data_IF_189222290101
#
_entry.id   IF_189222290101
#
_cell.length_a   1.000
_cell.length_b   1.000
_cell.length_c   1.000
_cell.angle_alpha   90.00
_cell.angle_beta   90.00
_cell.angle_gamma   90.00
#
_symmetry.space_group_name_H-M   'P 1'
#
loop_
_entity.id
_entity.type
_entity.pdbx_description
1 polymer ?
#
# COMPACT_ATOMS: atom_id res chain seq x y z
N UNK A 1 35.43 22.41 68.26
CA UNK A 1 34.71 21.58 68.62
C UNK A 1 34.52 20.73 66.80
N UNK A 2 35.68 19.47 67.48
CA UNK A 2 35.81 18.42 66.17
C UNK A 2 34.31 17.39 66.06
N UNK A 3 33.89 17.43 64.94
CA UNK A 3 32.35 16.39 65.03
C UNK A 3 33.12 15.31 64.54
N UNK A 4 33.08 13.97 65.68
CA UNK A 4 33.14 12.67 65.43
C UNK A 4 32.35 11.92 63.97
N UNK A 5 32.84 11.77 62.67
CA UNK A 5 32.03 10.62 62.37
C UNK A 5 32.63 9.49 62.46
N UNK A 6 31.01 8.52 62.80
CA UNK A 6 30.75 7.16 63.27
C UNK A 6 31.32 6.40 62.43
N UNK A 7 31.98 5.87 62.77
CA UNK A 7 33.18 4.56 62.52
C UNK A 7 32.33 3.58 61.54
N UNK A 8 31.32 3.13 61.59
CA UNK A 8 30.23 2.48 60.34
C UNK A 8 30.38 2.81 59.07
N UNK A 9 30.61 3.92 58.69
CA UNK A 9 30.47 5.05 57.60
C UNK A 9 32.11 4.11 56.67
N UNK A 10 32.74 3.39 57.26
CA UNK A 10 34.04 3.26 56.53
C UNK A 10 34.27 1.15 56.34
N UNK A 11 32.96 1.21 56.59
CA UNK A 11 33.35 -0.90 56.34
C UNK A 11 33.64 -0.93 54.72
N UNK A 12 34.33 -1.84 54.28
CA UNK A 12 34.57 -2.22 53.10
C UNK A 12 33.31 -2.49 52.04
N UNK A 13 32.31 -3.23 52.67
CA UNK A 13 30.86 -3.26 52.21
C UNK A 13 29.61 -2.69 52.17
N UNK A 14 29.57 -1.50 52.76
CA UNK A 14 28.99 -0.34 52.57
C UNK A 14 29.30 0.50 51.12
N UNK A 15 30.69 0.59 51.16
CA UNK A 15 31.20 1.56 49.94
C UNK A 15 30.96 0.56 48.87
N UNK A 16 31.25 -0.52 48.60
CA UNK A 16 30.92 -1.40 47.49
C UNK A 16 29.15 -1.52 47.17
N UNK A 17 29.01 -1.49 48.27
CA UNK A 17 26.78 -0.96 47.87
C UNK A 17 26.79 0.31 46.88
N UNK A 18 27.06 1.40 47.72
CA UNK A 18 27.37 2.80 47.55
C UNK A 18 27.75 3.05 45.70
N UNK A 19 28.92 2.05 45.68
CA UNK A 19 29.68 2.34 44.08
C UNK A 19 28.32 1.33 43.08
N UNK A 20 27.95 0.19 43.40
CA UNK A 20 26.70 -0.73 43.03
C UNK A 20 25.86 -0.10 42.61
N UNK A 21 25.03 0.94 43.45
CA UNK A 21 23.99 1.93 43.50
C UNK A 21 24.14 2.77 42.37
N UNK A 22 25.52 3.40 42.55
CA UNK A 22 25.66 4.41 41.51
C UNK A 22 26.03 4.12 40.15
N UNK A 23 26.42 2.95 39.91
CA UNK A 23 27.02 2.08 38.52
C UNK A 23 25.37 1.96 38.03
N UNK A 24 24.34 1.58 39.13
CA UNK A 24 23.16 1.07 38.46
C UNK A 24 22.58 2.48 37.96
N UNK A 25 22.67 3.37 38.89
CA UNK A 25 22.01 4.94 38.57
C UNK A 25 22.60 5.57 37.49
N UNK A 26 23.87 4.95 37.03
CA UNK A 26 24.31 5.98 35.82
C UNK A 26 23.90 4.98 34.86
N UNK A 27 24.00 3.52 34.80
CA UNK A 27 23.12 2.90 33.87
C UNK A 27 21.71 2.94 33.50
N UNK A 28 20.99 3.41 34.20
CA UNK A 28 19.58 4.11 34.25
C UNK A 28 19.22 5.04 33.47
N UNK A 29 20.19 6.45 33.99
CA UNK A 29 20.27 7.35 33.24
C UNK A 29 21.01 7.67 31.98
N UNK A 30 21.97 6.20 31.56
CA UNK A 30 22.77 6.39 30.08
C UNK A 30 21.59 5.47 29.55
N UNK A 31 20.71 4.94 29.45
CA UNK A 31 19.84 4.36 28.67
C UNK A 31 20.26 5.33 27.38
N UNK A 32 20.68 4.37 26.02
CA UNK A 32 20.85 5.36 24.77
C UNK A 32 19.27 5.84 24.33
N UNK A 33 19.07 7.39 24.17
CA UNK A 33 18.31 8.05 23.51
C UNK A 33 18.37 7.19 21.93
N UNK A 34 17.27 6.25 21.78
CA UNK A 34 16.89 5.66 20.40
C UNK A 34 16.50 7.02 19.90
N UNK A 35 17.96 7.23 19.00
CA UNK A 35 17.13 8.46 17.41
C UNK A 35 15.86 7.49 16.87
N UNK A 36 15.16 7.80 17.17
CA UNK A 36 13.82 7.67 16.44
C UNK A 36 13.67 8.39 15.15
N UNK A 37 14.10 7.79 13.91
CA UNK A 37 14.73 8.04 12.77
C UNK A 37 13.16 8.16 12.27
N UNK A 38 12.73 9.79 12.52
CA UNK A 38 11.59 10.04 11.11
C UNK A 38 11.94 9.93 10.31
N UNK A 39 11.42 8.87 10.02
CA UNK A 39 10.25 8.73 8.17
C UNK A 39 9.80 9.98 7.55
N UNK A 40 10.64 10.74 6.97
CA UNK A 40 9.87 11.94 6.53
C UNK A 40 8.94 11.25 5.72
N UNK A 41 7.47 11.47 5.92
CA UNK A 41 6.54 11.17 4.42
C UNK A 41 6.76 11.93 3.32
N UNK A 42 7.29 11.59 2.36
CA UNK A 42 7.85 12.08 0.92
C UNK A 42 6.29 12.05 0.29
N UNK A 43 5.69 12.65 -0.08
CA UNK A 43 4.46 13.37 -0.73
C UNK A 43 4.73 13.07 -2.19
N UNK A 44 4.24 12.81 -2.82
CA UNK A 44 4.47 12.58 -4.60
C UNK A 44 2.71 13.24 -4.62
N UNK A 45 3.09 13.93 -5.97
CA UNK A 45 2.15 14.71 -6.59
C UNK A 45 1.35 13.75 -6.85
N UNK A 46 0.13 14.00 -7.08
CA UNK A 46 -1.15 13.34 -8.08
C UNK A 46 -1.61 14.20 -9.18
N UNK A 47 -0.96 13.58 -9.82
CA UNK A 47 -1.85 14.24 -11.53
C UNK A 47 -2.66 13.59 -12.38
N UNK A 48 -3.30 12.81 -12.16
CA UNK A 48 -4.54 12.38 -12.46
C UNK A 48 -5.11 11.48 -10.82
N UNK A 49 -6.51 11.60 -11.12
CA UNK A 49 -7.58 10.62 -10.32
C UNK A 49 -8.42 9.62 -11.12
N UNK A 50 -8.35 8.80 -10.56
CA UNK A 50 -9.39 7.70 -11.00
C UNK A 50 -10.04 7.03 -10.65
N UNK A 51 -11.19 6.54 -10.74
CA UNK A 51 -12.60 6.03 -9.85
C UNK A 51 -12.67 4.39 -10.08
N UNK A 52 -12.69 3.51 -9.17
CA UNK A 52 -13.77 2.34 -9.55
C UNK A 52 -14.88 2.10 -8.44
N UNK A 53 -16.01 2.27 -9.24
CA UNK A 53 -17.17 1.83 -8.13
C UNK A 53 -17.21 0.25 -7.75
N UNK A 54 -17.54 0.16 -6.96
CA UNK A 54 -17.38 -1.50 -6.61
C UNK A 54 -18.80 -2.42 -5.92
N UNK A 55 -18.90 -2.86 -6.58
CA UNK A 55 -20.37 -4.19 -6.13
C UNK A 55 -19.78 -5.34 -5.15
N UNK A 56 -20.35 -5.93 -4.42
CA UNK A 56 -20.08 -7.21 -3.54
C UNK A 56 -21.58 -7.90 -3.51
N UNK A 57 -21.61 -9.45 -4.71
CA UNK A 57 -22.78 -9.73 -4.62
C UNK A 57 -24.11 -9.24 -5.40
N UNK A 58 -23.54 -8.82 -6.27
CA UNK A 58 -24.38 -7.02 -6.83
C UNK A 58 -25.25 -6.23 -6.39
N UNK A 59 -24.40 -6.04 -5.21
CA UNK A 59 -24.68 -4.60 -4.15
C UNK A 59 -23.64 -3.84 -3.85
N UNK A 60 -23.90 -2.52 -4.57
CA UNK A 60 -23.12 -1.41 -4.34
C UNK A 60 -22.45 -0.84 -2.91
N UNK A 61 -21.18 -1.69 -2.80
CA UNK A 61 -20.21 -0.90 -1.60
C UNK A 61 -19.81 0.62 -1.88
N UNK A 62 -19.60 1.09 -2.44
CA UNK A 62 -19.22 2.31 -2.63
C UNK A 62 -18.37 2.76 -4.36
N UNK A 63 -17.22 3.34 -4.29
CA UNK A 63 -16.47 4.12 -4.95
C UNK A 63 -14.69 4.45 -4.13
N UNK A 64 -14.51 3.73 -4.61
CA UNK A 64 -12.78 3.82 -4.47
C UNK A 64 -11.92 5.01 -5.40
N UNK A 65 -11.24 6.41 -4.88
CA UNK A 65 -10.66 7.01 -5.94
C UNK A 65 -9.22 6.82 -5.45
N UNK A 66 -8.46 6.70 -6.57
CA UNK A 66 -7.24 6.67 -6.68
C UNK A 66 -6.27 7.71 -7.57
N UNK A 67 -5.42 8.04 -6.56
CA UNK A 67 -4.52 9.57 -6.85
C UNK A 67 -3.39 8.57 -8.17
N UNK A 68 -3.14 9.00 -8.62
CA UNK A 68 -2.14 8.63 -9.82
C UNK A 68 -0.60 9.74 -9.46
N UNK A 69 0.48 9.09 -9.49
CA UNK A 69 1.68 9.29 -8.97
C UNK A 69 2.15 9.40 -10.86
N UNK A 70 1.72 10.33 -11.91
CA UNK A 70 1.99 10.27 -13.06
C UNK A 70 3.52 11.28 -13.07
N UNK A 71 3.89 11.94 -12.42
CA UNK A 71 5.57 12.47 -12.24
C UNK A 71 6.53 11.77 -12.32
N UNK A 72 6.51 10.22 -11.40
CA UNK A 72 7.50 9.71 -10.93
C UNK A 72 7.25 7.91 -11.56
N UNK A 73 5.79 7.47 -12.25
CA UNK A 73 5.53 6.72 -12.74
C UNK A 73 4.85 6.84 -14.21
N UNK A 74 5.00 7.71 -14.98
CA UNK A 74 3.88 8.11 -15.96
C UNK A 74 3.89 7.08 -16.59
N UNK A 75 4.63 5.90 -17.02
CA UNK A 75 3.78 5.02 -17.76
C UNK A 75 2.95 3.71 -17.01
N UNK A 76 3.68 3.41 -16.06
CA UNK A 76 2.08 2.87 -14.80
C UNK A 76 1.10 3.59 -14.65
N UNK A 77 1.21 5.09 -14.18
CA UNK A 77 0.05 5.45 -13.92
C UNK A 77 -0.72 5.50 -15.44
N UNK A 78 -0.28 5.53 -16.64
CA UNK A 78 -1.31 6.06 -17.52
C UNK A 78 -1.79 5.20 -18.25
N UNK A 79 -1.29 3.74 -17.86
CA UNK A 79 -2.10 2.25 -18.28
C UNK A 79 -2.71 2.02 -17.69
N UNK A 80 -2.84 2.43 -16.25
CA UNK A 80 -3.55 1.92 -15.11
C UNK A 80 -4.59 3.34 -15.76
N UNK A 81 -4.82 3.91 -15.89
CA UNK A 81 -5.10 5.13 -16.08
C UNK A 81 -6.66 4.97 -17.88
N UNK A 82 -5.82 4.74 -18.59
CA UNK A 82 -6.16 4.37 -19.97
C UNK A 82 -7.40 3.03 -19.42
N UNK A 83 -6.80 2.03 -18.79
CA UNK A 83 -7.02 0.73 -18.48
C UNK A 83 -8.92 0.98 -17.29
N UNK A 84 -8.61 2.46 -16.76
CA UNK A 84 -9.75 2.55 -15.90
C UNK A 84 -10.52 3.42 -17.26
N UNK A 85 -10.37 4.26 -18.40
CA UNK A 85 -11.50 4.59 -19.21
C UNK A 85 -11.52 3.50 -20.31
N UNK A 86 -10.84 3.00 -20.73
CA UNK A 86 -11.58 1.30 -21.63
C UNK A 86 -11.14 2.56 -22.98
N UNK A 87 -10.26 3.56 -23.24
CA UNK A 87 -9.71 4.28 -24.38
C UNK A 87 -9.11 3.53 -25.24
N UNK A 88 -8.57 2.50 -24.80
CA UNK A 88 -7.36 1.99 -25.88
C UNK A 88 -7.71 0.74 -26.66
N UNK A 89 -9.60 0.41 -26.16
CA UNK A 89 -10.16 -0.65 -27.45
C UNK A 89 -9.76 -1.88 -27.14
N UNK A 90 -9.07 -2.75 -28.16
CA UNK A 90 -8.78 -4.28 -27.58
C UNK A 90 -7.18 -4.30 -27.57
N UNK A 91 -6.97 -5.37 -26.07
CA UNK A 91 -5.53 -5.75 -25.87
C UNK A 91 -5.02 -6.85 -26.99
N UNK A 92 -3.50 -7.24 -26.71
CA UNK A 92 -2.74 -8.70 -27.40
C UNK A 92 -3.89 -9.54 -27.38
N UNK A 93 -4.33 -9.89 -26.12
CA UNK A 93 -5.38 -11.16 -26.08
C UNK A 93 -6.76 -10.97 -26.83
N UNK A 94 -6.89 -9.78 -27.58
CA UNK A 94 -8.28 -9.72 -27.99
C UNK A 94 -9.57 -9.12 -27.52
N UNK A 95 -9.07 -9.30 -25.92
CA UNK A 95 -9.95 -8.93 -24.58
C UNK A 95 -9.91 -7.09 -24.78
N UNK A 96 -11.42 -6.33 -24.03
CA UNK A 96 -11.04 -4.80 -24.03
C UNK A 96 -10.06 -4.41 -22.91
N UNK A 97 -9.33 -3.42 -22.94
CA UNK A 97 -8.29 -3.30 -22.37
C UNK A 97 -9.47 -1.92 -21.27
N UNK A 98 -10.07 -2.96 -20.88
CA UNK A 98 -10.82 -2.18 -19.83
C UNK A 98 -11.11 -2.92 -18.57
N UNK A 99 -11.06 -2.27 -16.96
CA UNK A 99 -11.36 -2.67 -15.63
C UNK A 99 -12.64 -2.79 -15.50
N UNK A 100 -13.70 -1.99 -15.97
CA UNK A 100 -14.92 -2.47 -15.92
C UNK A 100 -15.37 -3.81 -15.78
N UNK A 101 -16.38 -4.43 -14.90
CA UNK A 101 -16.45 -5.71 -14.95
C UNK A 101 -15.72 -6.29 -14.67
N UNK A 102 -14.37 -6.04 -14.15
CA UNK A 102 -13.27 -7.34 -13.80
C UNK A 102 -13.73 -7.71 -12.07
N UNK A 103 -13.26 -8.85 -11.09
CA UNK A 103 -13.32 -9.11 -10.65
C UNK A 103 -11.90 -8.54 -10.01
N UNK A 104 -12.14 -8.46 -8.56
CA UNK A 104 -10.92 -8.23 -7.76
C UNK A 104 -10.68 -10.11 -7.12
N UNK A 105 -10.29 -10.31 -8.19
CA UNK A 105 -9.88 -12.48 -8.25
C UNK A 105 -9.70 -12.65 -6.71
N UNK A 106 -8.60 -12.08 -5.95
CA UNK A 106 -7.70 -12.34 -4.93
C UNK A 106 -7.79 -11.21 -3.54
N UNK A 107 -8.38 -11.40 -2.53
CA UNK A 107 -8.51 -10.62 -1.80
C UNK A 107 -7.95 -11.50 -0.44
N UNK A 108 -6.56 -11.06 0.28
CA UNK A 108 -6.37 -11.77 1.66
C UNK A 108 -6.49 -10.84 2.93
N UNK A 109 -7.41 -10.87 3.60
CA UNK A 109 -7.14 -10.38 5.01
C UNK A 109 -5.95 -9.99 5.56
N UNK A 110 -5.69 -8.40 5.91
CA UNK A 110 -4.70 -7.96 6.46
C UNK A 110 -3.53 -8.38 5.36
N UNK A 111 -3.62 -7.82 4.56
CA UNK A 111 -2.76 -7.75 3.41
C UNK A 111 -3.08 -6.53 2.53
N UNK A 112 -3.70 -7.06 1.33
CA UNK A 112 -4.54 -6.70 0.34
C UNK A 112 -4.93 -7.04 -0.50
N UNK A 113 -6.03 -6.26 -1.70
CA UNK A 113 -6.69 -6.83 -2.27
C UNK A 113 -6.48 -6.66 -4.13
N UNK A 114 -6.72 -7.40 -4.71
CA UNK A 114 -5.88 -7.95 -5.95
C UNK A 114 -6.91 -8.10 -7.35
N UNK A 115 -6.54 -7.32 -7.92
CA UNK A 115 -7.57 -7.32 -9.14
C UNK A 115 -7.17 -6.66 -10.73
N UNK A 116 -7.52 -6.70 -12.06
CA UNK A 116 -7.28 -5.82 -13.10
C UNK A 116 -6.87 -7.02 -13.53
N UNK A 117 -7.12 -8.76 -13.61
CA UNK A 117 -7.26 -9.48 -14.72
C UNK A 117 -8.14 -9.41 -15.80
N UNK A 118 -7.96 -8.53 -16.72
CA UNK A 118 -9.03 -7.77 -17.84
C UNK A 118 -9.52 -9.17 -18.81
N UNK A 119 -8.67 -10.11 -19.13
CA UNK A 119 -8.24 -11.58 -19.59
C UNK A 119 -9.48 -12.68 -19.33
N UNK A 120 -8.97 -12.94 -17.98
CA UNK A 120 -9.98 -14.61 -17.51
C UNK A 120 -10.48 -13.97 -16.57
N UNK A 121 -10.29 -13.26 -15.60
CA UNK A 121 -10.52 -12.48 -14.11
C UNK A 121 -10.21 -13.87 -13.14
N UNK A 122 -9.29 -14.48 -13.69
CA UNK A 122 -8.89 -15.57 -12.38
C UNK A 122 -7.67 -15.42 -11.77
N UNK A 123 -6.49 -14.25 -12.41
CA UNK A 123 -5.11 -14.01 -12.20
C UNK A 123 -4.48 -14.36 -12.98
N UNK A 124 -4.73 -15.12 -13.82
CA UNK A 124 -3.83 -16.15 -15.31
C UNK A 124 -3.44 -15.07 -15.87
N UNK A 125 -4.34 -13.94 -16.10
CA UNK A 125 -4.61 -13.40 -17.42
C UNK A 125 -4.29 -11.85 -17.01
N UNK A 126 -3.09 -11.00 -18.01
CA UNK A 126 -2.83 -9.69 -17.82
C UNK A 126 -2.69 -9.15 -19.50
N UNK A 127 -2.98 -7.95 -19.91
CA UNK A 127 -2.59 -7.04 -21.00
C UNK A 127 -2.25 -5.94 -20.48
N UNK A 128 -1.89 -4.81 -21.15
CA UNK A 128 -1.33 -3.72 -21.22
C UNK A 128 -1.77 -2.77 -22.28
N UNK A 129 -1.64 -1.73 -21.95
CA UNK A 129 -1.88 -0.79 -23.04
C UNK A 129 -0.74 -0.73 -24.09
N UNK A 130 0.39 -1.44 -23.44
CA UNK A 130 1.36 -1.72 -24.43
C UNK A 130 2.18 -2.34 -25.35
N UNK A 131 1.03 -3.41 -24.74
CA UNK A 131 1.25 -4.96 -25.37
C UNK A 131 0.97 -5.69 -24.41
N UNK A 132 1.09 -7.03 -24.20
CA UNK A 132 1.37 -7.57 -23.16
C UNK A 132 1.81 -7.21 -21.76
N UNK A 133 3.02 -7.11 -22.26
CA UNK A 133 3.39 -6.80 -20.67
C UNK A 133 4.75 -5.50 -20.99
N UNK A 134 4.94 -5.11 -19.85
CA UNK A 134 5.57 -3.76 -19.62
C UNK A 134 6.93 -3.90 -18.64
N UNK A 135 8.03 -3.20 -19.07
CA UNK A 135 9.12 -3.61 -17.94
C UNK A 135 8.86 -2.69 -16.78
N UNK A 136 9.64 -2.76 -15.22
CA UNK A 136 9.72 -2.25 -14.09
C UNK A 136 10.07 -0.61 -14.41
N UNK A 137 9.22 0.56 -13.72
CA UNK A 137 9.51 1.90 -14.35
C UNK A 137 10.48 2.28 -13.19
N UNK A 138 10.53 2.08 -12.01
CA UNK A 138 11.27 2.12 -10.95
C UNK A 138 10.32 1.76 -9.67
N UNK A 139 11.50 1.41 -8.79
CA UNK A 139 10.97 1.15 -6.75
C UNK A 139 11.55 2.71 -6.08
N UNK A 140 11.02 3.60 -6.22
CA UNK A 140 11.37 5.02 -5.48
C UNK A 140 9.99 4.64 -4.43
N UNK A 141 9.43 5.03 -4.92
CA UNK A 141 7.83 4.78 -4.21
C UNK A 141 7.78 3.10 -3.32
N UNK A 142 7.62 3.33 -1.89
CA UNK A 142 8.00 2.38 -0.63
C UNK A 142 6.25 1.59 -0.25
N UNK A 143 5.81 1.01 0.06
CA UNK A 143 4.76 0.22 0.29
C UNK A 143 4.69 0.75 1.79
N UNK A 144 4.52 1.67 2.35
CA UNK A 144 4.66 2.38 3.35
C UNK A 144 3.51 2.58 4.57
N UNK A 145 2.47 2.04 4.05
CA UNK A 145 1.24 2.43 4.29
C UNK A 145 -0.27 1.75 3.69
N UNK A 146 -1.57 2.13 4.67
CA UNK A 146 -2.58 0.87 3.73
C UNK A 146 -2.99 2.10 2.58
N UNK A 147 -3.80 1.61 1.42
CA UNK A 147 -4.32 2.30 0.72
C UNK A 147 -3.52 2.30 -0.70
N UNK A 148 -1.91 1.96 -0.57
CA UNK A 148 -0.49 2.15 -1.77
C UNK A 148 -1.46 1.01 -2.84
N UNK A 149 -1.69 1.64 -4.28
CA UNK A 149 -1.61 1.42 -5.35
C UNK A 149 -0.22 0.55 -6.02
N UNK A 150 -0.49 -0.58 -6.47
CA UNK A 150 0.73 -1.21 -7.02
C UNK A 150 0.60 -2.35 -7.74
N UNK A 151 1.15 -2.20 -8.92
CA UNK A 151 1.90 -3.49 -10.04
C UNK A 151 1.71 -4.78 -9.50
N UNK A 152 0.95 -5.94 -10.02
CA UNK A 152 1.23 -7.69 -9.92
C UNK A 152 2.18 -7.65 -11.48
N UNK A 153 3.01 -8.59 -10.85
CA UNK A 153 3.91 -9.12 -11.81
C UNK A 153 4.25 -10.89 -11.64
N UNK A 154 5.16 -11.39 -12.57
CA UNK A 154 5.68 -12.59 -12.75
C UNK A 154 6.62 -12.48 -12.34
N UNK A 155 7.39 -11.66 -11.95
CA UNK A 155 8.47 -11.61 -11.95
C UNK A 155 9.07 -10.43 -12.29
N UNK A 156 10.55 -9.58 -12.77
CA UNK A 156 10.75 -8.41 -13.28
C UNK A 156 10.58 -8.80 -14.40
N UNK A 157 10.15 -7.14 -14.49
CA UNK A 157 9.67 -6.30 -15.90
C UNK A 157 8.48 -7.78 -16.59
N UNK A 158 7.50 -8.03 -15.95
CA UNK A 158 6.50 -8.01 -16.06
C UNK A 158 5.07 -7.64 -16.13
N UNK A 159 4.90 -6.36 -15.66
CA UNK A 159 3.65 -5.56 -15.70
C UNK A 159 2.87 -5.81 -16.60
N UNK A 160 1.44 -5.62 -16.40
CA UNK A 160 0.56 -5.87 -17.26
C UNK A 160 -0.77 -4.92 -16.46
N UNK A 161 -1.76 -5.33 -16.01
CA UNK A 161 -3.08 -5.08 -16.26
C UNK A 161 -3.37 -4.66 -14.71
N UNK A 162 -2.63 -6.01 -13.96
CA UNK A 162 -3.60 -6.55 -12.93
C UNK A 162 -2.40 -5.88 -11.69
N UNK A 163 -3.07 -5.30 -10.73
CA UNK A 163 -3.19 -4.87 -9.49
C UNK A 163 -3.15 -4.97 -8.27
N UNK A 164 -2.47 -4.50 -7.27
CA UNK A 164 -3.24 -4.31 -5.52
C UNK A 164 -2.83 -3.42 -5.01
N UNK A 165 -4.18 -2.74 -4.17
CA UNK A 165 -4.43 -2.19 -3.26
C UNK A 165 -3.96 -2.63 -1.80
N UNK A 166 -2.79 -2.54 -1.04
CA UNK A 166 -2.83 -2.41 0.28
C UNK A 166 -3.65 -2.22 1.39
N UNK A 167 -3.53 -3.05 2.75
CA UNK A 167 -4.35 -2.69 3.60
C UNK A 167 -3.75 -2.47 5.13
N UNK A 168 -2.41 -2.53 4.87
CA UNK A 168 -1.72 -2.34 5.47
C UNK A 168 -0.06 -2.21 5.50
N UNK A 169 0.39 -1.56 5.71
CA UNK A 169 1.91 -1.48 5.72
C UNK A 169 2.64 -2.89 5.13
N UNK A 170 3.19 -2.83 3.62
CA UNK A 170 3.96 -4.18 2.88
C UNK A 170 5.47 -4.30 2.57
N UNK A 171 6.31 -3.63 3.58
CA UNK A 171 7.47 -3.18 3.31
C UNK A 171 8.13 -4.02 2.40
N UNK A 172 7.78 -5.28 3.15
CA UNK A 172 8.36 -6.88 2.08
C UNK A 172 8.00 -6.88 0.60
N UNK A 173 7.16 -5.95 0.15
CA UNK A 173 7.07 -5.92 -1.21
C UNK A 173 7.81 -4.95 -2.27
N UNK A 174 8.89 -4.33 -1.90
CA UNK A 174 9.47 -2.78 -1.68
C UNK A 174 10.31 -3.54 -2.74
N UNK A 175 11.13 -2.99 -3.91
CA UNK A 175 11.91 -3.06 -5.14
C UNK A 175 11.17 -4.32 -5.95
N UNK A 176 10.02 -4.75 -5.50
CA UNK A 176 9.73 -5.71 -6.27
C UNK A 176 8.65 -5.68 -7.02
N UNK A 177 7.73 -4.73 -6.33
CA UNK A 177 6.40 -4.12 -7.15
C UNK A 177 6.62 -2.65 -7.37
N UNK A 178 5.91 -2.62 -8.64
CA UNK A 178 6.58 -0.43 -8.69
C UNK A 178 4.55 0.10 -8.25
N UNK A 179 4.77 0.69 -7.06
CA UNK A 179 4.14 1.73 -6.52
C UNK A 179 3.85 2.91 -7.69
N UNK A 180 2.50 3.34 -7.62
CA UNK A 180 1.93 3.98 -9.08
C UNK A 180 1.30 5.00 -8.27
N UNK A 181 0.48 4.98 -6.99
CA UNK A 181 -0.77 5.42 -6.72
C UNK A 181 -1.11 5.39 -5.29
N UNK A 182 -2.30 6.20 -4.79
CA UNK A 182 -2.59 6.14 -3.42
C UNK A 182 -4.17 6.24 -3.61
N UNK A 183 -4.63 5.34 -2.71
CA UNK A 183 -6.28 5.48 -2.59
C UNK A 183 -6.15 7.01 -1.70
N UNK A 184 -7.11 7.87 -2.40
CA UNK A 184 -7.38 9.17 -1.59
C UNK A 184 -9.06 9.53 -1.11
N UNK A 185 -9.93 8.58 -1.40
CA UNK A 185 -11.26 8.55 -0.89
C UNK A 185 -11.62 7.08 -1.10
N UNK A 186 -12.83 6.71 0.17
CA UNK A 186 -13.17 5.35 -0.46
C UNK A 186 -12.30 4.19 0.22
N UNK A 187 -11.82 4.37 1.54
CA UNK A 187 -10.75 3.57 1.94
C UNK A 187 -11.50 2.25 2.71
N UNK A 188 -12.91 2.86 3.29
CA UNK A 188 -13.49 2.16 3.96
C UNK A 188 -14.29 1.12 2.67
N UNK A 189 -14.60 1.48 1.56
CA UNK A 189 -15.04 0.50 0.40
C UNK A 189 -13.51 -0.41 0.53
N UNK A 190 -12.15 -0.18 0.48
CA UNK A 190 -11.45 -0.92 0.45
C UNK A 190 -11.64 -1.84 1.44
N UNK A 191 -11.67 -1.64 2.97
CA UNK A 191 -11.98 -2.88 3.79
C UNK A 191 -13.10 -3.37 3.90
N UNK A 192 -13.93 -2.57 3.40
CA UNK A 192 -15.50 -3.47 3.19
C UNK A 192 -15.14 -4.69 2.30
N UNK A 193 -14.55 -4.18 1.41
CA UNK A 193 -14.03 -5.49 0.30
C UNK A 193 -13.29 -6.22 1.15
N UNK A 194 -12.23 -6.23 1.49
CA UNK A 194 -11.47 -7.13 2.44
C UNK A 194 -12.05 -7.93 3.73
N UNK A 195 -12.99 -7.32 4.67
CA UNK A 195 -13.97 -7.70 5.67
C UNK A 195 -14.96 -8.27 5.12
N UNK A 196 -15.49 -7.70 4.06
CA UNK A 196 -17.01 -8.79 3.06
C UNK A 196 -16.70 -9.78 2.56
N UNK A 197 -15.36 -10.04 1.81
CA UNK A 197 -15.10 -10.75 0.88
C UNK A 197 -13.99 -11.57 0.92
N UNK A 198 -12.68 -11.13 1.61
CA UNK A 198 -11.35 -11.81 2.25
C UNK A 198 -11.25 -13.05 2.92
N UNK A 199 -10.51 -13.73 2.34
CA UNK A 199 -10.14 -15.03 2.91
C UNK A 199 -8.17 -14.70 2.99
N UNK A 200 -7.82 -15.92 4.49
CA UNK A 200 -6.04 -16.14 4.43
C UNK A 200 -5.81 -17.02 2.87
N UNK A 201 -6.91 -17.93 2.57
CA UNK A 201 -6.22 -18.70 1.06
C UNK A 201 -6.27 -17.32 -0.38
N UNK A 202 -6.66 -16.40 0.66
CA UNK A 202 -7.03 -15.15 -0.98
C UNK A 202 -8.34 -15.48 -1.91
N UNK A 203 -9.04 -16.14 -1.40
CA UNK A 203 -9.88 -17.04 -2.71
C UNK A 203 -10.81 -15.73 -2.31
N UNK A 204 -11.61 -15.06 -2.63
CA UNK A 204 -12.99 -14.86 -1.98
C UNK A 204 -13.62 -15.36 -1.78
N UNK A 205 -14.62 -15.12 -0.98
CA UNK A 205 -15.91 -15.87 -0.40
C UNK A 205 -17.40 -15.38 -0.90
N UNK A 206 -16.85 -13.91 -1.44
CA UNK A 206 -18.37 -13.13 -2.56
C UNK A 206 -17.38 -13.19 -3.75
N UNK A 207 -18.39 -12.35 -4.55
CA UNK A 207 -18.14 -11.87 -5.88
C UNK A 207 -17.39 -10.58 -5.67
N UNK A 208 -16.52 -10.07 -6.30
CA UNK A 208 -16.62 -8.65 -5.94
C UNK A 208 -15.82 -8.04 -8.03
N UNK A 209 -16.89 -6.87 -7.91
CA UNK A 209 -16.42 -6.74 -9.40
C UNK A 209 -16.39 -5.05 -9.35
N UNK A 210 -15.50 -4.65 -10.11
CA UNK A 210 -15.63 -3.26 -10.75
C UNK A 210 -16.55 -3.21 -11.31
N UNK A 211 -17.36 -2.63 -10.95
CA UNK A 211 -19.00 -2.09 -11.37
C UNK A 211 -18.64 -1.46 -12.80
N UNK A 212 -18.08 -0.04 -12.41
CA UNK A 212 -17.92 0.79 -13.34
C UNK A 212 -16.49 1.60 -13.14
N UNK A 213 -15.76 2.11 -13.73
CA UNK A 213 -14.38 2.81 -13.71
C UNK A 213 -14.11 4.00 -14.79
N UNK A 214 -13.10 4.68 -14.31
CA UNK A 214 -12.94 6.31 -15.59
C UNK A 214 -11.88 7.12 -14.63
N UNK A 215 -11.99 8.20 -15.19
CA UNK A 215 -10.95 9.10 -14.93
C UNK A 215 -12.07 10.25 -14.47
N UNK A 216 -11.40 10.91 -13.69
CA UNK A 216 -12.27 11.97 -13.01
C UNK A 216 -11.82 13.52 -13.45
N UNK A 217 -12.56 14.28 -14.15
CA UNK A 217 -11.67 14.99 -14.81
C UNK A 217 -11.21 16.21 -13.97
N UNK A 218 -10.03 17.25 -14.21
CA UNK A 218 -9.23 17.93 -13.31
C UNK A 218 -10.26 18.88 -12.49
N UNK A 219 -11.18 19.80 -13.61
CA UNK A 219 -12.05 20.59 -12.99
C UNK A 219 -13.08 20.09 -12.27
N UNK A 220 -13.21 18.87 -12.23
CA UNK A 220 -14.15 18.20 -11.31
C UNK A 220 -12.92 17.63 -9.47
N UNK A 221 -12.21 17.78 -9.45
CA UNK A 221 -11.20 17.23 -8.47
C UNK A 221 -11.68 18.22 -7.26
N UNK A 222 -12.20 19.41 -7.35
CA UNK A 222 -12.56 19.97 -6.33
C UNK A 222 -14.36 20.30 -5.50
N UNK A 223 -15.21 19.62 -6.50
CA UNK A 223 -16.22 18.79 -6.53
C UNK A 223 -16.42 17.95 -5.17
N UNK A 224 -17.28 18.05 -4.22
CA UNK A 224 -16.95 16.98 -3.23
C UNK A 224 -17.64 15.91 -3.65
N UNK A 225 -17.03 14.78 -3.76
CA UNK A 225 -17.55 13.38 -3.78
C UNK A 225 -18.00 12.96 -2.29
#
# INVERSE_FOLDING_TARGET
MVRDFPAWVVQPKCLALCVVLLIFLIFAFTSPKQDEVKEEEQEYEITHRVFLDVDIDDQRQGRIVIGLYGKVAPKTAENFRALCTGEKGKGASGKPLHYKGTPFHRIISGFMIQGGDIVYGDGRGSDSIYGSIFPDENFKIKHSHAGVVSMVNSGPNSNGSQFFITTIKTSWLDGEHVVFGKVIQGMDTVYAIEGGAGTYSGKPRKKVIIADSGEIPKDKWDEEA
#
